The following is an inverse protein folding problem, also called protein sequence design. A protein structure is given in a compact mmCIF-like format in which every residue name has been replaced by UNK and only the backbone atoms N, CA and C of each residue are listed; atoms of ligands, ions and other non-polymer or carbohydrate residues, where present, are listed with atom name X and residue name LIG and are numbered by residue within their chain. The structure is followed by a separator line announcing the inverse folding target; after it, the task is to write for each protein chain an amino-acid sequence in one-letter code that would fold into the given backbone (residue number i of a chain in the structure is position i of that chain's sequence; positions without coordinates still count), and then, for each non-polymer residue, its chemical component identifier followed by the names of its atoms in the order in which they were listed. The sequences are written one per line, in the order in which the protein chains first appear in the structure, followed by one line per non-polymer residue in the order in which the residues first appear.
data_IF_427460723159
#
_entry.id   IF_427460723159
#
_cell.length_a   1.000
_cell.length_b   1.000
_cell.length_c   1.000
_cell.angle_alpha   90.00
_cell.angle_beta   90.00
_cell.angle_gamma   90.00
#
_symmetry.space_group_name_H-M   'P 1'
#
loop_
_entity.id
_entity.type
_entity.pdbx_description
1 polymer ?
#
# COMPACT_ATOMS: atom_id res chain seq x y z
N UNK A 1 -7.70 28.51 -9.06
CA UNK A 1 -8.28 27.78 -9.92
C UNK A 1 -8.82 26.37 -8.87
N UNK A 2 -7.56 25.57 -8.18
CA UNK A 2 -7.74 24.03 -7.82
C UNK A 2 -8.82 24.14 -7.06
N UNK A 3 -9.65 24.88 -6.08
CA UNK A 3 -9.99 25.13 -5.11
C UNK A 3 -11.82 24.61 -5.19
N UNK A 4 -12.01 24.95 -6.38
CA UNK A 4 -13.60 25.25 -7.02
C UNK A 4 -13.81 24.09 -7.16
N UNK A 5 -13.16 23.41 -7.66
CA UNK A 5 -13.79 21.69 -7.40
C UNK A 5 -13.76 21.22 -6.45
N UNK A 6 -13.34 21.45 -5.55
CA UNK A 6 -13.45 21.28 -3.54
C UNK A 6 -14.34 21.25 -3.41
N UNK A 7 -14.85 22.71 -3.69
CA UNK A 7 -15.42 23.15 -2.97
C UNK A 7 -16.88 22.93 -3.97
N UNK A 8 -17.39 22.84 -5.01
CA UNK A 8 -18.32 21.70 -5.80
C UNK A 8 -18.72 20.22 -5.43
N UNK A 9 -16.72 19.31 -5.10
CA UNK A 9 -17.24 18.13 -4.20
C UNK A 9 -18.27 18.56 -3.53
N UNK A 10 -17.96 19.29 -2.17
CA UNK A 10 -18.08 19.41 -0.84
C UNK A 10 -19.54 19.46 -1.02
N UNK A 11 -19.78 20.40 -1.96
CA UNK A 11 -21.45 21.00 -2.00
C UNK A 11 -22.42 19.94 -2.31
N UNK A 12 -22.01 19.40 -3.50
CA UNK A 12 -22.90 18.33 -4.35
C UNK A 12 -22.53 17.17 -3.21
N UNK A 13 -21.55 16.66 -3.26
CA UNK A 13 -21.73 14.75 -2.73
C UNK A 13 -20.57 15.02 -1.47
N UNK A 14 -20.87 15.79 -0.48
CA UNK A 14 -20.37 15.49 0.71
C UNK A 14 -19.68 14.20 1.37
N UNK A 15 -20.93 13.43 1.41
CA UNK A 15 -20.36 11.99 1.72
C UNK A 15 -19.16 11.04 1.05
N UNK A 16 -19.25 11.76 -0.49
CA UNK A 16 -18.35 11.44 -1.08
C UNK A 16 -16.58 11.72 -0.75
N UNK A 17 -16.88 13.03 -0.73
CA UNK A 17 -15.65 14.08 0.23
C UNK A 17 -14.85 13.48 1.50
N UNK A 18 -15.69 13.37 2.14
CA UNK A 18 -15.77 12.67 3.50
C UNK A 18 -14.68 11.04 3.58
N UNK A 19 -15.93 9.93 2.43
CA UNK A 19 -15.25 9.04 2.17
C UNK A 19 -13.95 8.82 1.44
N UNK A 20 -13.84 9.19 0.61
CA UNK A 20 -12.76 8.85 -0.26
C UNK A 20 -11.64 10.12 0.14
N UNK A 21 -11.78 10.86 0.87
CA UNK A 21 -10.83 12.07 0.65
C UNK A 21 -10.59 13.18 2.28
N UNK A 22 -10.58 12.12 3.19
CA UNK A 22 -10.55 12.60 4.26
C UNK A 22 -9.21 13.40 4.39
N UNK A 23 -8.99 14.27 5.55
CA UNK A 23 -7.98 15.50 5.17
C UNK A 23 -6.76 14.92 5.59
N UNK A 24 -7.06 14.23 7.05
CA UNK A 24 -5.84 13.26 7.96
C UNK A 24 -4.97 12.58 6.86
N UNK A 25 -5.57 11.94 5.70
CA UNK A 25 -4.62 11.30 4.94
C UNK A 25 -3.55 11.86 4.31
N UNK A 26 -4.16 14.09 3.83
CA UNK A 26 -3.33 14.08 2.98
C UNK A 26 -2.49 15.35 3.84
N UNK A 27 -2.82 15.17 5.30
CA UNK A 27 -2.15 15.57 6.35
C UNK A 27 -0.79 14.77 6.70
N UNK A 28 -0.89 13.26 6.76
CA UNK A 28 -0.27 12.37 7.10
C UNK A 28 1.35 12.18 5.96
N UNK A 29 0.44 12.68 4.56
CA UNK A 29 1.22 12.40 3.52
C UNK A 29 2.27 13.81 3.69
N UNK A 30 1.86 14.86 3.81
CA UNK A 30 2.55 16.15 4.16
C UNK A 30 3.06 16.62 5.59
N UNK A 31 3.71 15.06 6.16
CA UNK A 31 4.46 15.57 6.99
C UNK A 31 3.35 16.21 8.19
N UNK A 32 2.19 16.36 7.93
CA UNK A 32 1.34 16.90 9.09
C UNK A 32 1.23 18.36 8.81
N UNK A 33 1.82 19.20 7.51
CA UNK A 33 2.18 20.28 6.99
C UNK A 33 0.21 20.92 6.30
N UNK A 34 -0.46 21.69 6.97
CA UNK A 34 -1.87 21.92 6.36
C UNK A 34 -1.53 22.77 5.43
N UNK A 35 -0.68 23.57 4.99
CA UNK A 35 -0.49 23.70 3.73
C UNK A 35 -0.44 23.35 2.65
N UNK A 36 0.26 22.29 2.72
CA UNK A 36 0.72 21.38 1.20
C UNK A 36 -0.38 20.40 1.32
N UNK A 37 -0.93 19.68 2.67
CA UNK A 37 -2.26 18.41 2.90
C UNK A 37 -3.24 19.69 2.44
N UNK A 38 -3.37 20.69 2.33
CA UNK A 38 -4.70 21.35 1.70
C UNK A 38 -4.74 21.86 0.23
N UNK A 39 -3.13 22.33 -0.06
CA UNK A 39 -2.91 22.40 -1.65
C UNK A 39 -3.24 20.69 -2.41
N UNK A 40 -2.94 19.66 -1.68
CA UNK A 40 -2.72 18.81 -2.44
C UNK A 40 -4.20 17.84 -2.79
N UNK A 41 -5.02 18.48 -1.47
CA UNK A 41 -6.56 17.67 -1.52
C UNK A 41 -7.11 18.91 -2.26
N UNK A 42 -6.89 20.13 -2.52
CA UNK A 42 -7.43 21.21 -3.84
C UNK A 42 -7.20 20.20 -4.80
N UNK A 43 -5.99 19.64 -5.39
CA UNK A 43 -5.62 18.99 -6.37
C UNK A 43 -5.62 18.08 -7.02
N UNK A 44 -6.33 16.93 -6.02
CA UNK A 44 -6.96 15.64 -5.58
C UNK A 44 -8.45 15.82 -6.15
N UNK A 45 -9.05 17.05 -6.75
CA UNK A 45 -10.40 17.14 -6.78
C UNK A 45 -10.67 18.03 -8.37
N UNK A 46 -9.63 18.74 -8.41
CA UNK A 46 -9.15 19.37 -9.74
C UNK A 46 -8.54 18.11 -10.71
N UNK A 47 -7.66 17.29 -10.27
CA UNK A 47 -7.32 16.07 -11.37
C UNK A 47 -8.53 15.14 -11.31
N UNK A 48 -8.86 15.18 -10.48
CA UNK A 48 -10.07 14.25 -10.75
C UNK A 48 -10.99 14.67 -11.75
N UNK A 49 -11.90 15.72 -11.52
CA UNK A 49 -12.32 16.08 -12.62
C UNK A 49 -11.58 16.02 -14.17
N UNK A 50 -10.73 16.71 -14.53
CA UNK A 50 -9.98 16.86 -15.60
C UNK A 50 -9.59 15.23 -15.85
N UNK A 51 -9.35 13.90 -15.12
CA UNK A 51 -9.09 12.93 -15.54
C UNK A 51 -10.68 11.86 -15.80
N UNK A 52 -11.22 12.46 -15.17
CA UNK A 52 -13.08 11.75 -15.38
C UNK A 52 -14.06 12.25 -15.68
N UNK A 53 -13.41 13.25 -16.43
CA UNK A 53 -14.80 14.22 -16.76
C UNK A 53 -15.78 14.76 -16.32
N UNK A 54 -17.10 14.27 -16.63
CA UNK A 54 -18.59 14.41 -16.14
C UNK A 54 -18.57 13.30 -15.55
N UNK A 55 -18.18 12.05 -15.00
CA UNK A 55 -18.23 11.44 -13.84
C UNK A 55 -17.34 11.73 -12.88
N UNK A 56 -16.62 12.79 -12.37
CA UNK A 56 -15.93 13.19 -11.80
C UNK A 56 -16.55 13.13 -10.37
N UNK A 57 -17.40 13.28 -9.88
CA UNK A 57 -18.88 13.17 -8.97
C UNK A 57 -18.86 11.78 -8.77
N UNK A 58 -18.85 10.96 -9.15
CA UNK A 58 -19.50 9.21 -9.05
C UNK A 58 -18.77 8.30 -8.08
N UNK A 59 -19.00 7.51 -7.22
CA UNK A 59 -17.73 6.66 -6.31
C UNK A 59 -16.83 6.18 -7.28
N UNK A 60 -15.72 5.76 -6.66
CA UNK A 60 -14.89 5.55 -7.47
C UNK A 60 -15.04 3.82 -7.08
N UNK A 61 -15.82 3.37 -8.59
CA UNK A 61 -15.90 1.72 -8.39
C UNK A 61 -15.99 1.35 -9.23
N UNK A 62 -15.33 -0.36 -9.82
CA UNK A 62 -15.34 -1.10 -10.70
C UNK A 62 -16.65 -1.96 -11.32
N UNK A 63 -17.45 -0.81 -11.06
CA UNK A 63 -19.06 -1.69 -11.79
C UNK A 63 -19.15 -0.86 -12.63
N UNK A 64 -18.48 -0.23 -13.37
CA UNK A 64 -18.97 0.62 -14.70
C UNK A 64 -19.71 1.39 -14.89
N UNK A 65 -20.35 1.53 -13.56
CA UNK A 65 -21.44 2.85 -13.30
C UNK A 65 -20.83 3.85 -12.28
N UNK A 66 -19.51 3.73 -11.45
CA UNK A 66 -18.71 4.92 -11.27
C UNK A 66 -18.08 5.48 -12.13
N UNK A 67 -16.63 6.37 -11.36
CA UNK A 67 -16.19 7.01 -11.90
C UNK A 67 -15.69 5.96 -12.72
N UNK A 68 -15.02 4.46 -12.78
CA UNK A 68 -14.43 4.08 -14.19
C UNK A 68 -15.15 3.76 -15.11
N UNK A 69 -15.21 3.40 -15.94
CA UNK A 69 -15.85 3.13 -17.55
C UNK A 69 -15.61 1.54 -17.28
N UNK A 70 -16.47 0.99 -18.65
CA UNK A 70 -16.07 -0.50 -18.93
C UNK A 70 -15.02 -0.36 -19.28
N UNK A 71 -14.44 -0.18 -20.36
CA UNK A 71 -12.99 0.08 -20.65
C UNK A 71 -11.87 0.31 -19.46
N UNK A 72 -12.11 1.08 -18.54
CA UNK A 72 -11.02 1.14 -17.46
C UNK A 72 -11.14 -0.67 -16.94
N UNK A 73 -12.04 -1.06 -16.39
CA UNK A 73 -11.99 -2.13 -16.16
C UNK A 73 -11.63 -2.87 -16.84
N UNK A 74 -11.99 -3.05 -18.05
CA UNK A 74 -11.22 -4.13 -19.19
C UNK A 74 -9.74 -4.00 -18.97
N UNK A 75 -9.81 -2.69 -18.88
CA UNK A 75 -7.95 -2.67 -18.76
C UNK A 75 -7.62 -3.05 -17.67
N UNK A 76 -8.14 -2.59 -15.99
CA UNK A 76 -7.75 -3.43 -15.19
C UNK A 76 -7.56 -4.83 -15.19
N UNK A 77 -8.41 -5.46 -16.00
CA UNK A 77 -8.45 -7.03 -15.98
C UNK A 77 -7.26 -7.53 -16.74
N UNK A 78 -6.77 -6.80 -17.47
CA UNK A 78 -5.40 -7.47 -18.09
C UNK A 78 -4.39 -7.91 -17.14
N UNK A 79 -4.41 -7.32 -15.85
CA UNK A 79 -3.38 -7.34 -14.79
C UNK A 79 -1.99 -6.44 -15.05
N UNK A 80 -2.76 -5.24 -16.01
CA UNK A 80 -0.98 -4.58 -16.10
C UNK A 80 -0.48 -3.80 -15.31
N UNK A 81 -1.70 -3.17 -14.32
CA UNK A 81 -1.39 -2.50 -13.07
C UNK A 81 -1.84 -3.34 -12.05
N UNK A 82 -0.82 -3.91 -10.85
CA UNK A 82 -1.53 -5.18 -9.71
C UNK A 82 -1.15 -3.75 -8.51
N UNK A 83 -1.49 -3.75 -7.47
CA UNK A 83 -1.27 -3.25 -6.41
C UNK A 83 -1.33 -3.97 -5.38
N UNK A 84 -0.23 -4.19 -4.54
CA UNK A 84 0.01 -5.36 -3.62
C UNK A 84 0.30 -4.78 -2.03
N UNK A 85 -0.53 -5.07 -0.87
CA UNK A 85 -0.09 -4.34 0.47
C UNK A 85 1.15 -5.02 0.91
N UNK A 86 2.33 -4.77 1.29
CA UNK A 86 3.13 -5.30 1.88
C UNK A 86 3.11 -5.04 3.28
N UNK A 87 4.32 -5.34 4.08
CA UNK A 87 4.27 -5.40 5.50
C UNK A 87 4.27 -3.75 6.02
N UNK A 88 3.32 -3.83 6.93
CA UNK A 88 3.27 -2.13 7.28
C UNK A 88 4.76 -1.69 7.05
N UNK A 89 6.04 -1.96 7.17
CA UNK A 89 7.62 -1.16 6.82
C UNK A 89 7.53 -0.69 5.38
N UNK A 90 6.98 -1.61 4.97
CA UNK A 90 7.14 -1.70 3.93
C UNK A 90 6.56 -1.05 2.32
N UNK A 91 5.26 -0.61 3.15
CA UNK A 91 4.33 0.30 1.80
C UNK A 91 3.74 -1.06 0.93
N UNK A 92 3.54 0.28 -0.38
CA UNK A 92 2.55 -0.71 -1.23
C UNK A 92 4.00 -1.08 -2.07
N UNK A 93 3.50 -1.97 -2.84
CA UNK A 93 4.02 -2.18 -4.35
C UNK A 93 2.90 -2.32 -5.32
N UNK A 94 3.44 -0.96 -6.18
CA UNK A 94 2.79 -1.14 -7.84
C UNK A 94 3.59 -1.62 -8.77
N UNK A 95 3.05 -2.92 -9.70
CA UNK A 95 3.43 -3.89 -10.33
C UNK A 95 2.85 -3.24 -11.82
N UNK A 96 3.57 -2.72 -12.31
CA UNK A 96 3.47 -2.54 -13.86
C UNK A 96 4.22 -3.62 -14.88
N UNK A 97 3.38 -4.49 -15.54
CA UNK A 97 3.65 -5.18 -16.25
C UNK A 97 3.68 -5.36 -17.71
N UNK A 98 4.31 -4.41 -18.57
CA UNK A 98 4.28 -3.91 -20.15
C UNK A 98 3.64 -5.78 -20.56
N UNK A 99 4.39 -6.45 -20.41
CA UNK A 99 3.85 -7.84 -20.76
C UNK A 99 2.70 -8.28 -21.40
N UNK A 100 1.69 -7.37 -20.06
CA UNK A 100 -0.01 -7.47 -20.44
C UNK A 100 -0.76 -6.79 -21.10
N UNK A 101 0.09 -5.48 -21.26
CA UNK A 101 -0.63 -4.88 -22.46
C UNK A 101 -1.08 -5.29 -23.87
N UNK A 102 -2.53 -4.96 -24.03
CA UNK A 102 -2.64 -5.93 -25.39
C UNK A 102 -2.88 -4.84 -26.32
N UNK A 103 -3.00 -3.31 -25.83
CA UNK A 103 -3.45 -2.50 -27.12
C UNK A 103 -2.78 -1.26 -26.29
N UNK A 104 -2.03 -0.31 -27.58
CA UNK A 104 -2.33 0.97 -27.62
C UNK A 104 -3.42 2.19 -26.57
N UNK A 105 -3.79 1.83 -25.51
CA UNK A 105 -4.94 2.61 -24.74
C UNK A 105 -5.22 4.07 -24.71
N UNK A 106 -6.42 4.52 -24.43
CA UNK A 106 -6.21 5.95 -24.37
C UNK A 106 -5.25 6.41 -23.10
N UNK A 107 -4.34 8.01 -23.19
CA UNK A 107 -3.37 8.13 -22.40
C UNK A 107 -4.01 8.20 -21.27
N UNK A 108 -4.67 8.37 -20.65
CA UNK A 108 -5.08 8.45 -19.46
C UNK A 108 -5.94 7.16 -18.41
N UNK A 109 -5.76 6.50 -19.22
CA UNK A 109 -6.46 4.97 -18.57
C UNK A 109 -5.61 4.72 -17.20
N UNK A 110 -4.60 4.27 -17.92
CA UNK A 110 -4.02 4.24 -16.37
C UNK A 110 -3.46 4.94 -15.01
N UNK A 111 -3.51 6.23 -15.69
CA UNK A 111 -4.21 7.13 -14.59
C UNK A 111 -5.36 6.91 -13.42
N UNK A 112 -6.37 6.83 -14.24
CA UNK A 112 -7.41 6.45 -13.94
C UNK A 112 -7.21 5.34 -12.90
N UNK A 113 -6.65 4.49 -13.42
CA UNK A 113 -6.72 3.27 -12.29
C UNK A 113 -5.85 3.49 -11.38
N UNK A 114 -4.48 3.86 -11.38
CA UNK A 114 -3.99 4.60 -10.05
C UNK A 114 -4.62 5.42 -9.32
N UNK A 115 -5.49 6.19 -10.00
CA UNK A 115 -6.48 7.34 -8.58
C UNK A 115 -7.72 6.06 -8.02
N UNK A 116 -8.09 5.07 -8.87
CA UNK A 116 -8.76 3.60 -7.96
C UNK A 116 -8.09 3.29 -6.94
N UNK A 117 -6.92 2.83 -7.28
CA UNK A 117 -5.81 2.15 -6.23
C UNK A 117 -5.61 2.91 -5.27
N UNK A 118 -5.09 4.40 -4.88
CA UNK A 118 -5.12 5.45 -4.54
C UNK A 118 -6.40 5.42 -3.08
N UNK A 119 -7.40 5.09 -4.17
CA UNK A 119 -8.74 5.22 -3.33
C UNK A 119 -8.61 3.90 -2.05
N UNK A 120 -8.58 2.89 -2.37
CA UNK A 120 -8.44 1.57 -2.00
C UNK A 120 -7.26 1.55 -0.97
N UNK A 121 -6.19 1.90 -1.09
CA UNK A 121 -5.13 1.93 -0.03
C UNK A 121 -4.68 3.51 0.47
N UNK A 122 -5.69 3.86 1.92
CA UNK A 122 -5.32 4.99 2.44
C UNK A 122 -5.65 4.74 3.88
N UNK A 123 -4.68 3.93 3.87
CA UNK A 123 -4.26 2.90 5.54
C UNK A 123 -2.98 4.24 5.99
N UNK A 124 -2.53 4.42 7.39
CA UNK A 124 -2.03 4.90 7.74
C UNK A 124 0.12 4.64 6.90
N UNK A 125 0.08 3.28 7.24
CA UNK A 125 1.38 2.86 6.38
C UNK A 125 1.84 2.99 5.12
N UNK A 126 0.82 2.95 4.32
CA UNK A 126 1.11 3.50 2.92
C UNK A 126 1.76 5.26 2.30
N UNK A 127 0.83 6.11 3.12
CA UNK A 127 1.12 7.22 3.26
C UNK A 127 2.09 7.68 3.89
N UNK A 128 2.49 7.13 5.32
CA UNK A 128 3.91 7.16 5.60
C UNK A 128 5.45 6.53 5.09
N UNK A 129 5.41 5.09 4.74
CA UNK A 129 6.31 4.53 4.00
C UNK A 129 5.99 4.59 2.43
N UNK A 130 4.87 4.88 2.04
CA UNK A 130 5.09 5.51 -0.01
C UNK A 130 4.55 3.98 -0.58
N UNK A 131 5.11 4.33 -1.52
CA UNK A 131 5.04 3.45 -2.44
C UNK A 131 6.26 2.54 -3.64
N UNK A 132 6.58 1.56 -3.71
CA UNK A 132 7.16 1.27 -4.12
C UNK A 132 7.00 0.76 -5.76
N UNK A 133 7.25 1.31 -6.88
CA UNK A 133 6.73 0.68 -8.39
C UNK A 133 7.82 0.04 -9.02
N UNK A 134 7.20 -1.27 -9.11
CA UNK A 134 8.23 -2.37 -10.45
C UNK A 134 7.88 -2.25 -11.40
N UNK A 135 8.12 -1.63 -12.55
CA UNK A 135 8.30 -1.93 -14.26
C UNK A 135 8.65 -3.40 -14.45
N UNK A 136 8.19 -3.94 -15.26
CA UNK A 136 8.43 -5.48 -15.76
C UNK A 136 8.29 -4.96 -17.20
N UNK A 137 9.48 -5.35 -17.79
CA UNK A 137 9.81 -4.79 -19.13
C UNK A 137 10.17 -5.72 -19.87
N UNK A 138 9.84 -6.36 -21.28
CA UNK A 138 10.04 -7.63 -21.52
C UNK A 138 10.82 -7.25 -23.43
N UNK A 139 11.61 -8.07 -23.80
CA UNK A 139 12.16 -8.07 -25.00
C UNK A 139 11.03 -8.31 -26.29
N UNK A 140 10.60 -6.89 -26.97
CA UNK A 140 9.51 -7.20 -27.59
C UNK A 140 9.19 -5.63 -28.61
N UNK A 141 8.53 -5.75 -29.88
CA UNK A 141 7.37 -5.10 -30.11
C UNK A 141 6.53 -4.56 -29.06
N UNK A 142 6.92 -3.75 -28.45
CA UNK A 142 6.14 -2.81 -27.45
C UNK A 142 4.70 -1.72 -28.18
N UNK A 143 3.39 -1.72 -28.04
CA UNK A 143 2.67 -0.55 -27.76
C UNK A 143 3.24 0.48 -27.29
N UNK A 144 3.68 1.81 -27.89
CA UNK A 144 4.84 2.74 -26.84
C UNK A 144 3.75 2.77 -25.36
N UNK A 145 4.10 2.90 -24.60
CA UNK A 145 3.50 2.93 -23.62
C UNK A 145 4.09 4.21 -23.47
N UNK A 146 2.58 4.97 -23.79
CA UNK A 146 2.71 6.72 -23.86
C UNK A 146 2.75 7.13 -22.51
N UNK A 147 3.86 6.92 -21.89
CA UNK A 147 3.98 7.69 -20.18
C UNK A 147 3.74 9.27 -20.31
N UNK A 148 3.12 9.56 -20.45
CA UNK A 148 2.19 11.13 -20.16
C UNK A 148 2.92 11.83 -18.90
N UNK A 149 3.85 12.35 -18.94
CA UNK A 149 4.38 12.81 -17.78
C UNK A 149 3.73 13.68 -16.95
N UNK A 150 2.31 13.94 -17.34
CA UNK A 150 0.89 14.95 -16.67
C UNK A 150 0.31 13.77 -15.86
N UNK A 151 0.32 12.52 -16.61
CA UNK A 151 -1.02 11.98 -15.55
C UNK A 151 0.35 12.00 -14.35
N UNK A 152 1.18 11.05 -14.56
CA UNK A 152 2.23 11.05 -12.91
C UNK A 152 2.80 12.14 -12.34
N UNK A 153 2.20 13.61 -12.82
CA UNK A 153 2.36 14.57 -11.97
C UNK A 153 1.00 14.60 -11.74
N UNK A 154 -0.60 14.54 -12.01
CA UNK A 154 -1.16 14.60 -11.18
C UNK A 154 -1.39 13.30 -10.17
N UNK A 155 -0.80 12.31 -10.14
CA UNK A 155 -0.55 11.21 -9.63
C UNK A 155 -0.07 11.51 -8.15
N UNK A 156 1.55 12.56 -8.83
CA UNK A 156 2.12 12.79 -7.22
C UNK A 156 1.62 14.18 -7.28
N UNK A 157 0.76 15.13 -7.13
CA UNK A 157 0.68 16.33 -6.82
C UNK A 157 -0.94 15.98 -6.24
N UNK A 158 -1.70 15.14 -6.58
CA UNK A 158 -3.02 14.98 -5.99
C UNK A 158 -2.73 14.16 -4.78
N UNK A 159 -2.84 13.14 -5.35
CA UNK A 159 -2.81 11.57 -4.34
C UNK A 159 -2.12 11.58 -3.32
N UNK A 160 -2.49 11.32 -2.28
CA UNK A 160 -2.59 11.08 -0.68
C UNK A 160 -1.35 9.43 -0.45
N UNK A 161 -0.32 10.04 -1.52
CA UNK A 161 0.80 9.03 -1.38
C UNK A 161 2.04 9.17 -1.88
N UNK A 162 3.07 8.58 -1.43
CA UNK A 162 4.72 8.75 -1.86
C UNK A 162 5.38 8.02 -2.10
N UNK A 163 6.09 8.21 -3.45
CA UNK A 163 6.78 7.11 -4.02
C UNK A 163 8.04 7.50 -3.05
N UNK A 164 8.58 5.49 -2.81
CA UNK A 164 9.90 5.63 -1.97
C UNK A 164 10.81 5.45 -3.18
N UNK A 165 10.24 4.03 -4.04
CA UNK A 165 11.77 3.85 -5.26
C UNK A 165 10.54 3.20 -6.41
N UNK A 166 10.74 3.66 -7.41
CA UNK A 166 11.11 2.88 -9.11
C UNK A 166 11.87 1.89 -9.48
N UNK A 167 11.67 0.36 -9.76
CA UNK A 167 12.41 -0.28 -10.14
C UNK A 167 12.03 -0.63 -11.63
N UNK A 168 12.64 -0.72 -12.61
CA UNK A 168 13.03 -1.28 -13.82
C UNK A 168 13.40 -2.83 -13.80
N UNK A 169 12.79 -3.73 -13.97
CA UNK A 169 12.99 -5.35 -14.08
C UNK A 169 12.89 -5.76 -15.18
N UNK A 170 14.05 -6.58 -16.05
CA UNK A 170 13.65 -6.98 -17.18
C UNK A 170 13.31 -8.36 -17.00
N UNK A 171 12.00 -9.23 -17.95
CA UNK A 171 11.26 -10.00 -17.78
C UNK A 171 13.11 -11.28 -17.95
N UNK A 172 12.95 -12.40 -17.57
CA UNK A 172 14.35 -12.97 -18.32
C UNK A 172 14.36 -13.57 -19.49
N UNK A 173 15.09 -13.64 -20.77
CA UNK A 173 14.82 -14.40 -21.22
C UNK A 173 16.02 -15.05 -22.10
N UNK A 174 15.83 -16.64 -21.92
CA UNK A 174 16.93 -17.51 -22.15
C UNK A 174 18.49 -17.25 -23.49
N UNK A 175 17.61 -16.35 -24.33
CA UNK A 175 18.04 -15.97 -25.55
C UNK A 175 18.66 -14.62 -25.36
N UNK A 176 19.52 -13.99 -24.49
CA UNK A 176 19.90 -12.67 -24.71
C UNK A 176 20.24 -12.12 -26.10
N UNK A 177 19.60 -11.69 -26.31
CA UNK A 177 20.06 -10.95 -28.49
C UNK A 177 20.09 -9.41 -27.44
N UNK A 178 21.30 -8.82 -27.94
CA UNK A 178 21.50 -7.45 -27.89
C UNK A 178 20.57 -6.32 -27.64
N UNK A 179 19.05 -6.76 -28.22
CA UNK A 179 18.39 -5.94 -28.69
C UNK A 179 17.75 -5.32 -27.34
N UNK A 180 17.26 -6.87 -26.24
CA UNK A 180 16.73 -7.06 -25.11
C UNK A 180 17.35 -5.89 -24.13
N UNK A 181 19.20 -5.98 -24.08
CA UNK A 181 19.24 -4.61 -23.42
C UNK A 181 19.17 -3.10 -23.59
N UNK A 182 19.05 -3.16 -24.96
CA UNK A 182 18.84 -1.87 -25.11
C UNK A 182 17.57 -1.47 -25.14
N UNK A 183 16.07 -2.21 -25.02
CA UNK A 183 14.66 -1.76 -24.61
C UNK A 183 14.83 -1.66 -23.16
N UNK A 184 15.62 -2.13 -22.56
CA UNK A 184 15.75 -2.17 -21.08
C UNK A 184 16.48 -0.73 -20.20
N UNK A 185 17.44 -0.43 -21.48
CA UNK A 185 18.23 1.01 -21.45
C UNK A 185 17.03 2.14 -21.75
N UNK A 186 16.17 1.67 -22.80
CA UNK A 186 15.20 2.90 -23.34
C UNK A 186 14.07 2.81 -21.97
N UNK A 187 13.88 1.96 -21.34
CA UNK A 187 12.75 1.87 -20.79
C UNK A 187 13.33 2.81 -19.19
N UNK A 188 14.56 2.85 -18.95
CA UNK A 188 15.38 3.23 -17.83
C UNK A 188 15.29 4.84 -18.08
N UNK A 189 15.83 5.09 -19.59
CA UNK A 189 16.40 6.31 -19.71
C UNK A 189 14.43 6.93 -19.55
N UNK A 190 13.43 6.32 -20.47
CA UNK A 190 12.57 6.69 -20.19
C UNK A 190 11.68 7.05 -18.63
N UNK A 191 11.94 5.94 -18.41
CA UNK A 191 11.32 6.49 -16.62
C UNK A 191 12.42 7.53 -16.51
N UNK A 192 13.90 7.55 -16.23
CA UNK A 192 14.63 8.49 -15.77
C UNK A 192 14.22 10.01 -16.01
N UNK A 193 13.50 10.59 -17.41
CA UNK A 193 13.12 11.58 -18.28
C UNK A 193 11.96 11.66 -17.12
N UNK A 194 11.06 11.14 -16.85
CA UNK A 194 9.68 11.38 -15.81
C UNK A 194 9.86 11.91 -14.74
N UNK A 195 10.86 10.66 -14.03
CA UNK A 195 10.96 11.01 -12.58
C UNK A 195 11.50 12.51 -12.85
N UNK A 196 12.57 12.88 -13.29
CA UNK A 196 13.42 14.67 -13.56
C UNK A 196 12.24 15.67 -14.17
N UNK A 197 11.40 15.45 -14.74
CA UNK A 197 10.80 15.91 -15.19
C UNK A 197 9.67 16.26 -14.26
N UNK A 198 8.70 15.39 -13.34
CA UNK A 198 7.61 15.48 -12.51
C UNK A 198 8.89 15.35 -11.02
N UNK A 199 10.40 15.92 -10.61
CA UNK A 199 11.16 15.87 -9.74
C UNK A 199 10.69 15.06 -8.48
N UNK A 200 10.62 13.82 -8.92
CA UNK A 200 10.39 12.62 -8.06
C UNK A 200 11.58 12.72 -6.97
N UNK A 201 12.01 12.43 -6.05
CA UNK A 201 12.42 12.02 -4.93
C UNK A 201 13.72 10.92 -5.12
N UNK A 202 12.87 9.93 -6.21
CA UNK A 202 13.33 8.72 -5.99
C UNK A 202 13.97 8.44 -7.71
N UNK A 203 14.57 8.38 -8.35
CA UNK A 203 15.18 7.91 -9.50
C UNK A 203 14.87 6.41 -9.47
N UNK A 204 14.46 6.08 -11.20
CA UNK A 204 14.41 4.68 -11.48
C UNK A 204 16.18 4.22 -11.44
N UNK A 205 16.12 2.53 -10.58
CA UNK A 205 16.73 1.74 -10.45
C UNK A 205 16.48 0.64 -11.66
N UNK A 206 17.66 0.02 -12.13
CA UNK A 206 17.51 -0.99 -12.84
C UNK A 206 17.78 -2.46 -12.06
N UNK A 207 16.95 -2.92 -12.30
CA UNK A 207 17.53 -4.75 -11.68
C UNK A 207 17.62 -5.31 -12.32
N UNK A 208 19.26 -5.92 -12.80
CA UNK A 208 19.99 -7.20 -13.68
C UNK A 208 20.50 -8.22 -13.66
N UNK A 209 20.10 -8.71 -13.70
CA UNK A 209 21.12 -10.44 -13.36
C UNK A 209 21.27 -10.95 -14.99
N UNK A 210 21.44 -12.45 -14.27
CA UNK A 210 21.82 -13.43 -15.69
C UNK A 210 20.98 -14.33 -15.62
N UNK A 211 19.98 -14.96 -14.35
CA UNK A 211 19.25 -15.86 -14.28
C UNK A 211 17.98 -15.12 -13.81
N UNK A 212 17.47 -15.81 -13.33
CA UNK A 212 16.04 -15.46 -12.87
C UNK A 212 16.03 -15.62 -11.01
N UNK A 213 16.62 -16.52 -10.62
CA UNK A 213 17.25 -16.18 -9.68
C UNK A 213 17.91 -15.39 -8.51
N UNK A 214 19.10 -14.40 -9.82
CA UNK A 214 19.29 -13.56 -9.20
C UNK A 214 18.68 -12.34 -9.45
N UNK A 215 17.58 -11.79 -10.19
CA UNK A 215 16.36 -10.94 -10.36
C UNK A 215 15.41 -10.90 -9.38
N UNK A 216 15.09 -12.03 -8.86
CA UNK A 216 14.28 -12.40 -7.42
C UNK A 216 14.99 -11.98 -5.98
N UNK A 217 16.72 -12.07 -6.06
CA UNK A 217 17.47 -11.95 -5.17
C UNK A 217 17.67 -10.31 -4.72
N UNK A 218 17.68 -9.90 -6.10
CA UNK A 218 18.08 -8.52 -6.47
C UNK A 218 16.91 -7.56 -5.99
N UNK A 219 15.95 -7.83 -6.23
CA UNK A 219 14.04 -7.53 -5.83
C UNK A 219 14.10 -7.75 -4.58
N UNK A 220 14.20 -8.96 -3.83
CA UNK A 220 14.17 -8.89 -2.63
C UNK A 220 14.86 -8.69 -1.35
N UNK A 221 16.05 -7.91 -1.70
CA UNK A 221 17.16 -7.63 -1.20
C UNK A 221 16.20 -5.43 -1.22
N UNK A 222 15.71 -5.67 -2.32
CA UNK A 222 15.34 -4.35 -1.86
C UNK A 222 13.38 -4.46 -1.52
N UNK A 223 13.12 -5.21 -0.76
CA UNK A 223 12.28 -5.76 -0.13
C UNK A 223 10.88 -5.93 -0.98
N UNK A 224 10.81 -6.48 -2.29
CA UNK A 224 10.03 -6.84 -3.24
C UNK A 224 9.87 -8.60 -2.73
N UNK A 225 9.23 -9.03 -2.02
CA UNK A 225 8.74 -10.53 -1.47
C UNK A 225 8.57 -11.23 -2.77
N UNK A 226 9.28 -12.72 -2.97
CA UNK A 226 9.12 -13.56 -3.66
C UNK A 226 7.57 -13.52 -4.27
N UNK A 227 6.96 -13.58 -3.19
CA UNK A 227 5.72 -13.92 -3.49
C UNK A 227 4.71 -13.19 -4.01
N UNK A 228 5.39 -11.50 -4.43
CA UNK A 228 4.86 -10.47 -4.88
C UNK A 228 5.63 -10.10 -5.86
N UNK A 229 6.27 -10.66 -6.48
CA UNK A 229 6.95 -10.95 -7.54
C UNK A 229 6.86 -11.57 -9.17
N UNK A 230 6.21 -11.74 -9.83
CA UNK A 230 6.37 -12.11 -11.07
C UNK A 230 7.11 -13.23 -11.15
N UNK A 231 6.93 -14.85 -11.92
CA UNK A 231 7.19 -15.98 -12.19
C UNK A 231 8.58 -15.30 -13.25
N UNK A 232 8.49 -14.19 -14.02
CA UNK A 232 9.02 -13.60 -15.62
C UNK A 232 10.18 -13.35 -14.40
N UNK A 233 10.04 -12.69 -13.61
CA UNK A 233 11.31 -12.62 -12.63
C UNK A 233 11.85 -12.85 -11.60
N UNK A 234 11.74 -14.55 -11.58
CA UNK A 234 12.10 -15.30 -10.82
C UNK A 234 11.11 -15.60 -9.13
N UNK A 235 9.75 -14.61 -9.05
CA UNK A 235 9.47 -14.54 -8.07
C UNK A 235 7.72 -15.81 -8.31
N UNK A 236 6.89 -15.68 -7.04
CA UNK A 236 6.14 -16.97 -7.16
C UNK A 236 4.27 -16.61 -7.51
N UNK A 237 5.01 -15.03 -7.76
CA UNK A 237 3.37 -14.51 -7.72
C UNK A 237 2.57 -14.96 -9.56
N UNK A 238 1.64 -15.33 -9.57
CA UNK A 238 0.73 -16.00 -10.67
C UNK A 238 -0.45 -14.86 -10.59
N UNK A 239 -0.75 -14.39 -11.94
CA UNK A 239 -1.94 -13.32 -12.78
C UNK A 239 -2.97 -13.99 -12.11
N UNK A 240 -3.70 -15.36 -12.11
CA UNK A 240 -4.55 -16.09 -11.90
C UNK A 240 -5.37 -15.87 -10.27
N UNK A 241 -4.30 -15.30 -9.46
CA UNK A 241 -4.36 -14.91 -8.02
C UNK A 241 -4.86 -13.51 -8.27
N UNK A 242 -4.31 -12.71 -8.72
CA UNK A 242 -5.14 -11.18 -8.97
C UNK A 242 -6.54 -11.22 -9.57
N UNK A 243 -6.84 -12.03 -10.72
CA UNK A 243 -7.96 -12.39 -11.19
C UNK A 243 -9.27 -12.71 -9.83
N UNK A 244 -8.72 -13.33 -8.97
CA UNK A 244 -9.55 -14.03 -7.82
C UNK A 244 -9.92 -13.01 -6.75
N UNK A 245 -9.06 -12.35 -6.85
CA UNK A 245 -9.36 -10.88 -6.28
C UNK A 245 -9.89 -9.89 -6.95
N UNK A 246 -9.95 -10.21 -8.04
CA UNK A 246 -10.70 -8.85 -8.89
C UNK A 246 -12.13 -9.20 -8.83
N UNK A 247 -12.21 -10.61 -8.90
CA UNK A 247 -13.97 -11.33 -9.07
C UNK A 247 -14.69 -11.13 -7.17
N UNK A 248 -13.50 -11.26 -6.30
CA UNK A 248 -14.08 -11.00 -4.94
C UNK A 248 -14.46 -9.14 -4.76
N UNK A 249 -13.60 -8.56 -5.61
CA UNK A 249 -14.10 -7.03 -5.46
C UNK A 249 -14.62 -6.56 -6.18
N UNK A 250 -15.35 -7.15 -7.17
CA UNK A 250 -16.89 -6.51 -8.11
C UNK A 250 -17.80 -7.47 -7.71
N UNK A 251 -17.54 -8.62 -6.23
CA UNK A 251 -18.80 -9.01 -5.53
C UNK A 251 -19.56 -8.36 -4.49
N UNK A 252 -18.00 -7.96 -4.23
CA UNK A 252 -18.17 -6.99 -2.36
C UNK A 252 -18.58 -5.39 -3.21
N UNK A 253 -18.56 -4.42 -4.41
CA UNK A 253 -19.22 -3.30 -4.85
C UNK A 253 -20.56 -3.67 -4.93
N UNK A 254 -21.12 -4.68 -5.58
CA UNK A 254 -22.04 -5.13 -6.20
C UNK A 254 -23.04 -5.93 -4.86
N UNK A 255 -22.50 -6.04 -3.99
CA UNK A 255 -23.64 -6.19 -2.95
C UNK A 255 -23.75 -4.86 -2.13
N UNK A 256 -25.29 -4.32 -2.09
CA UNK A 256 -25.79 -3.21 -1.88
C UNK A 256 -25.70 -3.10 0.28
N UNK A 257 -24.94 -4.49 0.80
CA UNK A 257 -24.35 -4.32 2.13
C UNK A 257 -23.32 -3.47 2.15
N UNK A 258 -22.63 -2.85 1.12
CA UNK A 258 -21.47 -1.90 1.21
C UNK A 258 -21.90 -0.31 1.48
N UNK A 259 -23.20 0.24 1.92
CA UNK A 259 -23.32 0.96 2.30
C UNK A 259 -22.91 1.47 3.68
N UNK A 260 -21.91 0.64 4.37
CA UNK A 260 -21.39 0.55 5.70
C UNK A 260 -19.45 0.93 5.31
N UNK A 261 -19.12 0.77 4.27
CA UNK A 261 -17.41 1.36 4.74
C UNK A 261 -16.17 0.71 5.07
N UNK A 262 -16.71 -1.02 5.04
CA UNK A 262 -15.50 -1.64 5.32
C UNK A 262 -14.77 -1.78 4.11
N UNK A 263 -13.23 -1.75 4.57
CA UNK A 263 -12.47 -1.79 3.48
C UNK A 263 -12.24 -3.40 3.54
N UNK A 264 -12.35 -4.12 2.18
CA UNK A 264 -11.95 -5.02 1.46
C UNK A 264 -9.95 -5.03 1.27
N UNK A 265 -9.82 -6.42 2.32
CA UNK A 265 -7.94 -6.59 2.63
C UNK A 265 -7.41 -6.02 1.03
N UNK A 266 -6.42 -5.63 0.85
CA UNK A 266 -5.45 -5.71 -0.32
C UNK A 266 -5.64 -7.12 -0.53
N UNK A 267 -4.55 -7.15 -2.16
CA UNK A 267 -4.31 -8.36 -2.05
C UNK A 267 -3.25 -8.73 -1.14
N UNK A 268 -2.90 -9.38 -0.51
CA UNK A 268 -2.11 -9.84 0.66
C UNK A 268 -1.47 -11.03 0.07
N UNK A 269 -0.40 -10.81 0.22
CA UNK A 269 0.81 -12.48 -0.20
C UNK A 269 0.18 -13.18 0.96
N UNK A 270 -0.68 -14.70 0.27
CA UNK A 270 -0.68 -15.87 0.44
C UNK A 270 0.35 -16.52 0.34
N UNK A 271 0.99 -16.97 1.24
CA UNK A 271 1.99 -18.03 1.27
C UNK A 271 1.11 -19.61 0.15
N UNK A 272 2.37 -20.02 -0.68
CA UNK A 272 1.77 -20.89 -1.52
C UNK A 272 1.40 -22.10 -0.50
N UNK A 273 0.36 -22.74 -0.30
CA UNK A 273 -0.28 -23.65 0.37
C UNK A 273 0.84 -24.72 -0.27
N UNK A 274 1.40 -24.91 0.73
CA UNK A 274 2.43 -26.14 0.84
C UNK A 274 2.16 -27.92 -0.13
N UNK A 275 1.14 -27.86 0.42
CA UNK A 275 -0.19 -29.10 0.61
C UNK A 275 -1.38 -29.15 -0.25
N UNK A 276 -1.83 -28.98 -1.13
CA UNK A 276 -2.71 -29.21 -2.08
C UNK A 276 -3.05 -29.91 -3.32
N UNK A 277 -2.30 -30.91 -3.01
CA UNK A 277 -2.69 -32.29 -3.67
C UNK A 277 -4.14 -33.15 -3.25
N UNK A 278 -4.84 -32.65 -3.49
CA UNK A 278 -6.07 -33.38 -3.35
C UNK A 278 -7.27 -32.33 -3.41
N UNK A 279 -7.81 -32.13 -4.49
CA UNK A 279 -9.31 -31.95 -5.17
C UNK A 279 -9.45 -30.90 -6.70
N UNK A 280 -9.01 -31.65 -7.27
CA UNK A 280 -10.00 -30.74 -8.73
C UNK A 280 -10.97 -31.54 -9.30
N UNK A 281 -12.18 -30.98 -8.99
CA UNK A 281 -13.25 -31.35 -9.31
C UNK A 281 -14.35 -30.18 -9.38
N UNK A 282 -13.94 -29.25 -8.54
CA UNK A 282 -15.18 -28.08 -8.43
C UNK A 282 -14.49 -26.64 -8.69
N UNK A 283 -13.52 -26.35 -8.83
CA UNK A 283 -13.10 -25.29 -10.17
C UNK A 283 -13.41 -25.55 -11.47
N UNK A 284 -13.32 -26.69 -11.97
CA UNK A 284 -13.64 -26.60 -13.38
C UNK A 284 -15.37 -26.73 -13.70
N UNK A 285 -16.11 -26.11 -12.76
CA UNK A 285 -17.78 -25.99 -12.99
C UNK A 285 -18.00 -23.97 -13.12
N UNK A 286 -17.11 -23.68 -12.49
CA UNK A 286 -17.42 -21.99 -12.12
C UNK A 286 -16.32 -21.39 -13.56
N UNK A 287 -15.79 -22.01 -14.79
CA UNK A 287 -15.02 -21.32 -15.45
C UNK A 287 -16.60 -21.32 -16.84
N UNK A 288 -17.80 -21.91 -16.75
CA UNK A 288 -18.21 -22.19 -18.09
C UNK A 288 -19.47 -20.95 -18.19
N UNK A 289 -19.87 -19.71 -17.24
CA UNK A 289 -20.69 -18.73 -16.93
C UNK A 289 -20.28 -17.61 -17.21
N UNK A 290 -19.51 -16.86 -17.36
CA UNK A 290 -18.66 -15.60 -17.48
C UNK A 290 -18.72 -15.74 -19.48
N UNK A 291 -19.41 -15.48 -19.80
CA UNK A 291 -19.70 -14.49 -21.44
C UNK A 291 -19.72 -13.32 -21.31
N UNK A 292 -18.88 -12.66 -21.34
CA UNK A 292 -18.90 -10.83 -21.62
C UNK A 292 -19.63 -10.99 -23.53
N UNK A 293 -20.29 -10.03 -23.60
CA UNK A 293 -20.70 -9.62 -25.01
C UNK A 293 -19.91 -8.91 -25.70
N UNK A 294 -19.43 -10.12 -26.72
CA UNK A 294 -18.26 -9.74 -28.09
C UNK A 294 -18.85 -8.57 -28.81
N UNK A 295 -18.30 -7.07 -28.81
CA UNK A 295 -18.51 -6.13 -29.41
C UNK A 295 -17.57 -5.85 -30.11
N UNK A 296 -17.55 -5.88 -31.35
CA UNK A 296 -16.81 -5.55 -32.70
C UNK A 296 -16.87 -4.25 -32.93
N UNK A 297 -16.16 -3.35 -33.02
CA UNK A 297 -15.58 -1.94 -33.44
C UNK A 297 -14.73 -2.45 -34.33
N UNK A 298 -15.21 -1.93 -35.81
CA UNK A 298 -14.23 -1.98 -37.33
C UNK A 298 -13.71 -0.51 -36.82
N UNK A 299 -12.75 0.14 -36.95
CA UNK A 299 -11.84 1.21 -36.82
C UNK A 299 -11.05 1.37 -38.42
N UNK A 300 -11.18 1.98 -39.01
CA UNK A 300 -10.26 2.40 -40.55
C UNK A 300 -9.74 3.40 -39.91
N UNK A 301 -8.20 3.53 -39.79
CA UNK A 301 -7.28 4.63 -39.61
C UNK A 301 -6.46 4.86 -40.94
N UNK A 302 -7.18 6.57 -41.35
CA UNK A 302 -6.08 6.92 -42.75
C UNK A 302 -5.16 7.60 -41.74
N UNK A 303 -4.01 7.27 -42.61
CA UNK A 303 -2.58 8.17 -41.53
C UNK A 303 -2.46 9.30 -42.50
N UNK A 304 -1.60 10.54 -41.88
CA UNK A 304 -1.07 11.78 -42.55
C UNK A 304 0.26 12.11 -41.70
N UNK A 305 1.51 12.16 -42.35
CA UNK A 305 3.02 12.32 -41.70
C UNK A 305 2.91 13.65 -42.22
N UNK A 306 4.03 14.31 -40.93
CA UNK A 306 4.26 15.33 -41.15
C UNK A 306 5.17 15.80 -39.97
N UNK A 307 6.15 15.93 -39.94
CA UNK A 307 7.22 17.02 -39.35
C UNK A 307 7.78 17.11 -38.00
N UNK A 308 9.42 16.48 -37.63
CA UNK A 308 9.85 17.10 -37.42
C UNK A 308 10.45 18.50 -36.53
N UNK A 309 11.16 18.93 -35.27
CA UNK A 309 12.38 19.61 -35.57
C UNK A 309 12.72 20.15 -34.12
N UNK A 310 14.29 19.50 -33.96
CA UNK A 310 15.18 20.68 -33.33
C UNK A 310 15.28 20.18 -31.64
N UNK A 311 16.71 20.20 -31.35
CA UNK A 311 17.11 20.12 -30.11
C UNK A 311 17.70 21.62 -29.89
N UNK A 312 18.05 21.62 -28.10
CA UNK A 312 18.65 22.61 -27.56
C UNK A 312 19.26 21.57 -26.38
N UNK A 313 20.48 21.86 -26.31
CA UNK A 313 21.14 21.37 -25.36
C UNK A 313 21.73 22.47 -24.26
N UNK A 314 21.15 22.56 -22.94
CA UNK A 314 22.16 23.45 -21.67
C UNK A 314 22.09 23.08 -20.61
N UNK A 315 23.69 22.69 -20.45
CA UNK A 315 24.54 21.63 -19.35
C UNK A 315 24.18 23.22 -18.59
N UNK A 316 23.74 22.95 -17.07
CA UNK A 316 23.78 23.54 -15.96
C UNK A 316 24.35 22.42 -14.67
N UNK A 317 25.29 22.49 -14.06
CA UNK A 317 26.19 22.08 -13.04
C UNK A 317 25.65 22.64 -11.88
N UNK A 318 24.79 22.47 -11.04
CA UNK A 318 24.89 22.72 -9.67
C UNK A 318 25.30 21.85 -8.52
N UNK A 319 26.33 21.93 -7.77
CA UNK A 319 26.93 21.37 -6.11
C UNK A 319 25.57 20.64 -5.47
N UNK A 320 25.95 20.25 -4.55
CA UNK A 320 24.85 19.24 -3.90
C UNK A 320 25.16 19.73 -2.54
N UNK A 321 24.31 20.12 -1.53
CA UNK A 321 24.42 20.97 -0.24
C UNK A 321 24.13 19.99 1.01
N UNK A 322 24.90 20.28 1.83
CA UNK A 322 25.13 18.65 2.77
C UNK A 322 23.76 18.48 3.62
N UNK A 323 23.28 17.26 3.81
CA UNK A 323 21.84 16.98 4.51
C UNK A 323 22.05 17.26 6.23
N UNK A 324 21.30 17.11 6.89
CA UNK A 324 21.39 17.55 8.90
C UNK A 324 21.16 16.11 8.98
N UNK A 325 22.25 15.74 9.58
CA UNK A 325 22.63 14.80 11.08
C UNK A 325 21.83 13.80 11.63
N UNK A 326 21.13 13.06 11.35
CA UNK A 326 20.21 12.34 12.14
C UNK A 326 20.85 11.63 13.83
N UNK A 327 20.43 12.10 14.25
CA UNK A 327 20.96 11.71 15.77
C UNK A 327 19.82 9.99 15.99
N UNK A 328 20.37 9.32 16.21
CA UNK A 328 19.93 7.61 16.55
C UNK A 328 19.56 8.18 17.67
N UNK A 329 17.99 7.68 18.52
CA UNK A 329 17.86 7.32 19.21
C UNK A 329 17.76 5.83 19.73
N UNK A 330 18.40 5.08 20.29
CA UNK A 330 18.22 3.86 20.50
C UNK A 330 17.26 2.99 21.72
N UNK A 331 16.86 2.41 21.36
CA UNK A 331 15.77 1.60 21.85
C UNK A 331 16.21 1.02 23.49
N UNK A 332 14.70 1.21 24.81
CA UNK A 332 14.89 0.91 25.49
C UNK A 332 13.40 0.20 25.51
N UNK A 333 13.73 -0.79 25.27
CA UNK A 333 11.94 -1.67 25.53
C UNK A 333 12.76 -3.19 25.35
N UNK A 334 13.33 -3.60 26.74
CA UNK A 334 13.31 -5.49 27.42
C UNK A 334 13.54 -5.33 28.62
N UNK A 335 12.20 -4.75 29.61
CA UNK A 335 12.81 -4.98 31.10
C UNK A 335 11.51 -5.69 31.99
N UNK A 336 10.59 -5.70 31.74
CA UNK A 336 9.09 -6.06 32.34
C UNK A 336 8.68 -7.55 32.46
N UNK A 337 9.26 -8.19 31.03
CA UNK A 337 8.94 -9.62 30.85
C UNK A 337 9.40 -10.57 31.79
N UNK A 338 10.85 -10.20 32.45
CA UNK A 338 11.53 -11.71 32.96
C UNK A 338 11.25 -11.73 34.53
N UNK A 339 10.16 -10.79 35.07
CA UNK A 339 10.10 -10.88 36.58
C UNK A 339 8.63 -11.82 36.93
N UNK A 340 7.75 -12.17 35.80
CA UNK A 340 6.27 -12.68 36.36
C UNK A 340 6.67 -14.07 35.70
N UNK A 341 7.73 -14.62 35.07
CA UNK A 341 8.26 -15.85 34.75
C UNK A 341 8.58 -16.60 36.44
N UNK A 342 9.28 -16.04 36.61
CA UNK A 342 10.60 -16.84 38.20
C UNK A 342 9.19 -16.95 39.16
N UNK A 343 8.42 -16.00 39.04
CA UNK A 343 7.43 -16.29 40.69
C UNK A 343 6.19 -17.53 39.83
N UNK A 344 6.01 -17.97 39.01
CA UNK A 344 4.82 -19.42 38.53
C UNK A 344 5.98 -20.28 38.32
N UNK A 345 7.18 -20.50 38.16
CA UNK A 345 7.87 -21.83 38.32
C UNK A 345 8.48 -22.06 40.02
N UNK A 346 8.34 -21.25 40.59
CA UNK A 346 8.49 -21.34 42.55
C UNK A 346 7.43 -22.02 42.89
N UNK A 347 6.35 -21.88 42.49
CA UNK A 347 4.98 -22.28 43.48
C UNK A 347 4.70 -23.97 43.42
N UNK A 348 5.31 -24.27 42.10
CA UNK A 348 4.54 -25.63 42.13
C UNK A 348 5.37 -26.83 42.34
N UNK A 349 7.05 -26.67 42.84
CA UNK A 349 7.76 -28.05 43.22
C UNK A 349 7.76 -28.27 44.83
N UNK A 350 7.09 -27.47 45.49
CA UNK A 350 7.00 -27.64 46.85
C UNK A 350 5.36 -28.67 47.45
N UNK A 351 5.14 -29.29 46.82
CA UNK A 351 3.49 -30.01 47.07
C UNK A 351 4.16 -31.20 47.03
N UNK A 352 5.10 -31.78 46.65
CA UNK A 352 5.16 -33.45 46.53
C UNK A 352 6.38 -33.93 47.72
N UNK A 353 6.59 -33.52 48.51
CA UNK A 353 7.53 -33.72 49.44
C UNK A 353 7.29 -34.11 50.46
N UNK A 354 5.60 -34.31 51.27
CA UNK A 354 5.17 -34.31 52.45
C UNK A 354 5.37 -36.10 53.17
N UNK A 355 6.05 -36.69 54.23
CA UNK A 355 6.16 -37.83 54.40
C UNK A 355 4.54 -38.36 55.12
N UNK A 356 3.99 -39.15 54.50
CA UNK A 356 2.79 -39.81 54.77
C UNK A 356 2.68 -40.65 56.53
N UNK A 357 2.29 -39.80 57.49
CA UNK A 357 2.21 -40.82 58.40
C UNK A 357 1.44 -40.49 59.99
N UNK A 358 2.11 -39.24 60.24
CA UNK A 358 1.91 -38.52 61.29
C UNK A 358 0.72 -37.16 61.57
N UNK A 359 -0.13 -37.65 62.66
CA UNK A 359 -1.39 -36.51 62.39
C UNK A 359 -0.48 -35.36 62.76
N UNK A 360 -0.61 -34.44 62.59
CA UNK A 360 0.24 -32.70 62.39
C UNK A 360 -0.80 -32.31 63.82
N UNK A 361 0.20 -31.98 65.00
CA UNK A 361 -1.01 -31.36 65.81
C UNK A 361 -1.67 -30.09 65.13
N UNK A 362 -2.88 -29.68 66.02
CA UNK A 362 -3.61 -28.95 65.99
C UNK A 362 -3.02 -27.52 66.06
N UNK A 363 -1.65 -27.08 66.66
CA UNK A 363 -0.55 -26.04 66.48
C UNK A 363 -0.14 -25.99 64.64
N UNK A 364 0.22 -27.09 64.69
CA UNK A 364 0.55 -27.05 63.53
C UNK A 364 0.20 -27.01 62.09
N UNK A 365 -1.11 -27.09 62.31
CA UNK A 365 -1.88 -27.13 61.35
C UNK A 365 -2.32 -25.28 61.23
N UNK A 366 -2.37 -24.68 62.09
CA UNK A 366 -2.68 -23.06 62.51
C UNK A 366 -2.19 -22.48 61.95
N UNK A 367 -0.35 -22.67 62.76
CA UNK A 367 0.71 -21.72 61.96
C UNK A 367 1.04 -22.51 60.43
N UNK A 368 0.51 -23.39 59.98
CA UNK A 368 0.33 -23.77 58.56
C UNK A 368 -0.20 -22.81 57.23
N UNK A 369 -1.40 -23.18 58.09
CA UNK A 369 -2.80 -22.36 57.37
C UNK A 369 -2.47 -20.80 57.35
N UNK A 370 -1.50 -20.21 58.78
CA UNK A 370 -1.12 -18.72 58.56
C UNK A 370 -0.15 -18.36 57.31
N UNK A 371 0.50 -19.66 57.13
CA UNK A 371 1.62 -19.29 56.73
C UNK A 371 1.35 -19.28 55.36
N UNK A 372 0.44 -20.20 54.90
CA UNK A 372 -0.76 -19.73 53.27
C UNK A 372 -1.39 -18.71 53.36
N UNK A 373 -2.07 -18.27 54.11
CA UNK A 373 -2.91 -17.03 53.94
C UNK A 373 -2.27 -15.56 54.44
N UNK A 374 -0.48 -15.77 54.82
CA UNK A 374 0.45 -14.47 54.47
C UNK A 374 1.08 -14.64 53.03
N UNK A 375 1.37 -15.91 52.74
CA UNK A 375 1.87 -15.52 51.21
C UNK A 375 0.63 -15.35 50.15
N UNK A 376 -0.32 -16.25 50.04
CA UNK A 376 -1.60 -15.65 49.28
C UNK A 376 -1.89 -14.00 49.52
N UNK A 377 -1.43 -13.43 50.46
CA UNK A 377 -2.17 -11.56 50.83
C UNK A 377 -0.82 -11.35 50.20
N UNK A 378 0.13 -11.52 50.26
CA UNK A 378 1.38 -11.59 49.68
C UNK A 378 1.39 -11.12 48.18
N UNK A 379 1.12 -12.50 47.70
CA UNK A 379 1.12 -12.46 46.16
C UNK A 379 -0.08 -11.53 45.67
N UNK A 380 -1.41 -11.55 46.10
CA UNK A 380 -2.30 -10.64 45.98
C UNK A 380 -1.86 -9.07 45.70
N UNK A 381 -1.33 -8.96 46.88
CA UNK A 381 -0.59 -7.53 47.09
C UNK A 381 0.31 -7.20 45.75
N UNK A 382 1.29 -7.90 45.22
CA UNK A 382 2.00 -7.76 44.36
C UNK A 382 1.53 -7.51 42.75
N UNK A 383 0.44 -8.36 42.80
CA UNK A 383 -0.32 -8.62 41.57
C UNK A 383 -1.38 -7.23 41.69
N UNK A 384 -1.87 -6.68 42.70
CA UNK A 384 -2.64 -5.40 42.62
C UNK A 384 -1.99 -3.81 42.29
N UNK A 385 -0.45 -3.97 43.09
CA UNK A 385 0.84 -3.70 42.26
C UNK A 385 1.50 -3.23 41.16
N UNK A 386 0.93 -4.69 40.59
CA UNK A 386 1.76 -4.34 39.28
C UNK A 386 0.48 -4.07 38.15
N UNK A 387 -0.81 -4.10 38.80
CA UNK A 387 -1.92 -3.90 37.68
C UNK A 387 -1.85 -2.54 38.03
N UNK A 388 -1.64 -1.30 39.45
CA UNK A 388 -1.25 -0.45 39.49
C UNK A 388 -0.91 0.52 38.71
N UNK A 389 0.68 0.29 38.24
CA UNK A 389 1.73 0.29 37.40
C UNK A 389 1.03 0.42 36.41
N UNK A 390 0.26 -0.75 35.73
CA UNK A 390 -0.17 -0.57 34.60
C UNK A 390 -1.65 0.34 34.16
N UNK A 391 -2.30 0.63 35.07
CA UNK A 391 -3.26 1.49 34.72
C UNK A 391 -2.73 3.05 35.08
N UNK A 392 -1.39 3.44 35.88
CA UNK A 392 -0.76 4.52 35.69
C UNK A 392 -0.13 4.68 34.38
N UNK A 393 0.62 3.74 33.61
CA UNK A 393 0.73 3.86 32.00
C UNK A 393 -0.29 3.93 31.25
N UNK A 394 -0.82 3.40 31.59
CA UNK A 394 -1.98 3.65 30.51
C UNK A 394 -2.95 4.68 30.36
N UNK A 395 -2.86 5.33 31.72
CA UNK A 395 -3.56 6.51 31.98
C UNK A 395 -2.47 7.59 31.16
N UNK A 396 -1.16 7.84 31.51
CA UNK A 396 -0.12 8.76 30.75
C UNK A 396 -0.53 8.22 29.20
N UNK A 397 -0.08 7.07 28.87
CA UNK A 397 -0.49 6.98 27.21
C UNK A 397 -1.93 7.27 26.55
N UNK A 398 -3.13 7.81 27.21
CA UNK A 398 -4.11 7.59 27.08
C UNK A 398 -4.51 9.60 26.98
N UNK A 399 -3.41 9.88 27.97
CA UNK A 399 -3.35 11.82 27.86
C UNK A 399 -2.43 12.19 26.85
N UNK A 400 -1.45 11.44 26.24
CA UNK A 400 -0.40 11.39 25.21
C UNK A 400 -0.98 11.79 24.48
N UNK A 401 -2.51 10.10 23.80
CA UNK A 401 -3.18 10.49 22.80
C UNK A 401 -3.81 11.42 22.08
N UNK A 402 -4.43 12.06 23.40
CA UNK A 402 -5.69 13.16 23.78
C UNK A 402 -5.32 14.05 22.73
N UNK A 403 -3.68 14.67 23.87
CA UNK A 403 -3.42 15.89 23.31
C UNK A 403 -2.81 15.82 21.90
N UNK A 404 -2.44 14.29 21.09
CA UNK A 404 -2.26 14.32 19.99
C UNK A 404 -3.70 14.22 18.89
N UNK A 405 -4.20 13.86 19.07
CA UNK A 405 -5.69 14.00 18.64
C UNK A 405 -5.98 15.53 18.66
N UNK A 406 -6.11 16.42 19.63
CA UNK A 406 -6.41 17.46 19.88
C UNK A 406 -5.35 18.45 18.34
N UNK A 407 -4.43 18.64 19.19
CA UNK A 407 -3.17 18.64 17.66
C UNK A 407 -3.31 18.19 16.34
N UNK A 408 -3.91 16.94 16.20
CA UNK A 408 -4.42 16.53 14.65
C UNK A 408 -5.43 17.22 14.04
N UNK A 409 -6.90 17.62 15.25
CA UNK A 409 -8.04 18.23 14.61
C UNK A 409 -7.52 19.72 14.64
N UNK A 410 -6.57 20.22 15.40
CA UNK A 410 -6.31 21.59 14.96
C UNK A 410 -5.59 22.01 13.56
N UNK A 411 -4.66 21.29 13.62
CA UNK A 411 -3.69 20.61 11.92
C UNK A 411 -5.48 20.56 10.72
N UNK A 412 -5.57 19.52 11.00
CA UNK A 412 -7.27 19.75 10.14
C UNK A 412 -7.92 21.05 9.96
N UNK A 413 -8.85 21.30 10.94
CA UNK A 413 -9.33 22.59 10.88
C UNK A 413 -8.54 23.50 10.28
N UNK A 414 -7.19 23.70 10.05
CA UNK A 414 -6.43 24.84 9.76
C UNK A 414 -6.24 24.60 8.13
N UNK A 415 -5.83 23.40 7.83
CA UNK A 415 -5.65 22.51 6.63
C UNK A 415 -7.20 23.32 6.02
N UNK A 416 -8.68 22.71 6.28
CA UNK A 416 -10.07 22.92 5.34
C UNK A 416 -10.16 24.93 5.51
N UNK A 417 -9.44 25.26 6.36
CA UNK A 417 -9.90 26.79 6.61
C UNK A 417 -8.60 27.11 5.24
N UNK A 418 -7.55 26.46 5.01
CA UNK A 418 -6.61 27.22 4.03
C UNK A 418 -7.25 26.77 2.60
N UNK A 419 -7.70 26.08 2.12
CA UNK A 419 -8.44 25.29 1.05
C UNK A 419 -9.44 26.33 1.23
N UNK A 420 -10.42 27.14 1.47
CA UNK A 420 -10.71 27.55 1.38
C UNK A 420 -10.73 29.07 1.08
N UNK A 421 -9.34 29.48 1.50
CA UNK A 421 -8.53 31.04 1.59
C UNK A 421 -7.62 31.08 -0.05
N UNK A 422 -7.30 29.97 -0.52
CA UNK A 422 -6.06 29.90 -1.41
C UNK A 422 -7.54 30.14 -2.55
#
# INVERSE_FOLDING_TARGET
MERLEYTLAVKFVPGLVEKESPIIVFLRTDGFNPLLAARRLAAYWKYRREIFGERWLLPMTMTGSGCLSVDDINFISTAYNVVFQRTPEDGLLFLLDDTRLTKSDNELVNTRIVFFYATLFTDYQTQVNGATVLFVVQSGSRPSLDLNPEGWRMIRNGLPMKFKQVLVARAHEPQQTGEGQQQLLDALVEQSAIAVQIKLQCFPEIVKAESLEGIAGQLESRGCQKNLVPRCLGGLFDYTQFMGWLRERLLLENSDLFSGGGMVPALTAQPPAENATTTSAAARAAASMAVLPNVSVNTSITSTDGESSSSVQARSSIPPLPGPARKKEAAAESSSSLTTSLITKVSTQVEDALPSGEPLDADAIRKRNALYSRRTYHKRKLEILSLEEQVKELKIKKEGLLRESHRLEALAKTALELITKV
#
